data_IF_896905884527
#
_entry.id   IF_896905884527
#
_cell.length_a   1.000
_cell.length_b   1.000
_cell.length_c   1.000
_cell.angle_alpha   90.00
_cell.angle_beta   90.00
_cell.angle_gamma   90.00
#
_symmetry.space_group_name_H-M   'P 1'
#
loop_
_entity.id
_entity.type
_entity.pdbx_description
1 polymer ?
#
# COMPACT_ATOMS: atom_id res chain seq x y z
N UNK A 1 39.18 -10.19 29.69
CA UNK A 1 39.42 -8.97 30.72
C UNK A 1 38.38 -7.87 30.78
N UNK A 2 37.12 -8.26 31.00
CA UNK A 2 35.64 -7.81 31.89
C UNK A 2 35.89 -6.14 32.13
N UNK A 3 35.54 -5.46 31.39
CA UNK A 3 35.65 -3.62 31.74
C UNK A 3 34.66 -3.72 32.91
N UNK A 4 34.53 -2.79 33.69
CA UNK A 4 34.01 -2.71 34.63
C UNK A 4 32.25 -1.86 34.03
N UNK A 5 31.29 -2.41 34.16
CA UNK A 5 30.11 -1.87 33.98
C UNK A 5 29.56 -0.64 34.66
N UNK A 6 29.69 0.50 34.60
CA UNK A 6 29.48 1.73 35.53
C UNK A 6 28.06 1.30 36.19
N UNK A 7 28.38 1.15 37.45
CA UNK A 7 27.38 1.18 38.37
C UNK A 7 26.23 2.37 38.60
N UNK A 8 24.79 1.83 38.27
CA UNK A 8 23.56 2.64 38.50
C UNK A 8 23.39 4.37 37.16
N UNK A 9 22.85 4.18 36.09
CA UNK A 9 21.88 5.18 35.64
C UNK A 9 20.59 4.97 35.80
N UNK A 10 19.91 5.76 35.75
CA UNK A 10 18.36 5.23 36.14
C UNK A 10 17.44 5.04 34.50
N UNK A 11 17.64 3.85 34.28
CA UNK A 11 16.88 3.49 32.58
C UNK A 11 16.24 2.62 32.66
N UNK A 12 15.07 2.78 33.50
CA UNK A 12 13.95 1.91 33.92
C UNK A 12 12.93 2.88 32.76
N UNK A 13 12.96 4.34 33.23
CA UNK A 13 11.44 5.31 33.23
C UNK A 13 11.99 5.10 31.16
N UNK A 14 13.04 5.44 30.64
CA UNK A 14 12.70 5.92 29.19
C UNK A 14 12.27 4.46 28.56
N UNK A 15 12.09 3.65 28.76
CA UNK A 15 11.77 2.03 28.36
C UNK A 15 10.66 1.94 28.37
N UNK A 16 10.14 2.26 30.11
CA UNK A 16 8.59 2.36 30.05
C UNK A 16 7.62 3.36 28.87
N UNK A 17 8.34 4.51 29.33
CA UNK A 17 7.18 6.09 27.97
C UNK A 17 7.79 5.37 26.59
N UNK A 18 9.29 4.27 25.99
CA UNK A 18 8.32 3.79 24.68
C UNK A 18 7.58 2.36 24.83
N UNK A 19 7.17 1.56 25.70
CA UNK A 19 6.88 0.64 25.73
C UNK A 19 4.78 1.01 26.41
N UNK A 20 4.82 2.37 26.59
CA UNK A 20 3.37 2.73 26.95
C UNK A 20 2.73 3.44 25.59
N UNK A 21 3.51 4.45 24.50
CA UNK A 21 3.85 4.65 23.32
C UNK A 21 3.20 3.76 22.53
N UNK A 22 3.76 2.53 22.77
CA UNK A 22 3.10 0.89 21.61
C UNK A 22 1.84 0.62 21.74
N UNK A 23 1.40 0.55 23.45
CA UNK A 23 0.15 0.11 24.12
C UNK A 23 -0.92 0.77 23.28
N UNK A 24 -0.99 2.07 22.96
CA UNK A 24 -1.94 2.88 22.83
C UNK A 24 -2.41 2.73 21.43
N UNK A 25 -2.21 1.76 20.32
CA UNK A 25 -2.27 2.20 19.26
C UNK A 25 -3.34 1.13 18.81
N UNK A 26 -4.32 0.51 20.03
CA UNK A 26 -4.99 -0.79 19.30
C UNK A 26 -7.00 -0.06 19.87
N UNK A 27 -6.97 0.60 19.06
CA UNK A 27 -8.14 0.87 18.58
C UNK A 27 -8.81 1.29 17.20
N UNK A 28 -9.42 -0.78 17.08
CA UNK A 28 -9.94 -0.70 15.49
C UNK A 28 -11.40 -0.94 15.75
N UNK A 29 -11.95 0.28 14.78
CA UNK A 29 -13.32 0.37 14.67
C UNK A 29 -13.71 -0.78 13.39
N UNK A 30 -14.07 -1.85 13.06
CA UNK A 30 -14.50 -2.28 12.21
C UNK A 30 -15.65 -2.10 11.18
N UNK A 31 -15.46 -1.07 10.51
CA UNK A 31 -16.46 -0.41 9.13
C UNK A 31 -16.95 -1.44 8.25
N UNK A 32 -18.27 -2.29 8.55
CA UNK A 32 -18.81 -3.02 7.63
C UNK A 32 -19.37 -2.12 6.88
N UNK A 33 -19.75 -2.02 5.37
CA UNK A 33 -19.95 -1.36 4.67
C UNK A 33 -21.33 -2.23 4.26
N UNK A 34 -22.61 -1.77 4.27
CA UNK A 34 -23.97 -2.03 4.04
C UNK A 34 -24.56 -1.38 2.45
N UNK A 35 -25.53 -2.47 2.27
CA UNK A 35 -25.74 -1.46 0.59
C UNK A 35 -26.96 -0.35 1.36
N UNK A 36 -26.80 0.70 0.31
CA UNK A 36 -27.50 1.49 0.66
C UNK A 36 -28.73 1.65 -0.24
N UNK A 37 -30.10 2.32 -0.11
CA UNK A 37 -31.60 2.55 -0.85
C UNK A 37 -30.66 2.96 -2.03
N UNK A 38 -31.36 2.40 -3.31
CA UNK A 38 -30.68 2.71 -4.61
C UNK A 38 -31.63 4.35 -5.45
N UNK A 39 -31.24 5.33 -4.51
CA UNK A 39 -31.73 6.76 -4.53
C UNK A 39 -31.15 6.96 -5.77
N UNK A 40 -31.63 8.69 -5.84
CA UNK A 40 -30.78 9.75 -7.29
C UNK A 40 -29.75 9.51 -6.89
N UNK A 41 -28.85 9.64 -5.77
CA UNK A 41 -27.40 9.77 -6.20
C UNK A 41 -26.27 8.84 -6.77
N UNK A 42 -26.99 7.67 -7.29
CA UNK A 42 -26.75 7.05 -8.03
C UNK A 42 -26.87 7.50 -10.05
N UNK A 43 -25.81 7.41 -10.82
CA UNK A 43 -25.87 7.86 -12.18
C UNK A 43 -26.46 7.27 -13.35
N UNK A 44 -26.55 5.56 -12.42
CA UNK A 44 -28.05 5.03 -13.29
C UNK A 44 -29.80 5.24 -12.97
N UNK A 45 -29.51 6.15 -11.66
CA UNK A 45 -31.06 5.87 -11.26
C UNK A 45 -32.00 6.97 -12.27
N UNK A 46 -31.51 7.37 -13.23
CA UNK A 46 -32.39 8.23 -13.89
C UNK A 46 -32.65 7.77 -15.41
N UNK A 47 -32.35 6.56 -15.02
CA UNK A 47 -32.23 5.12 -16.76
C UNK A 47 -33.96 4.86 -16.81
N UNK A 48 -34.82 4.95 -15.76
CA UNK A 48 -36.49 4.45 -15.73
C UNK A 48 -35.93 3.29 -15.83
N UNK A 49 -35.00 2.07 -14.89
CA UNK A 49 -34.93 1.06 -14.64
C UNK A 49 -35.43 0.88 -12.92
N UNK A 50 -36.43 -0.22 -13.00
CA UNK A 50 -36.15 -0.73 -11.26
C UNK A 50 -34.91 -1.93 -11.32
N UNK A 51 -34.23 -1.23 -10.14
CA UNK A 51 -32.79 -1.08 -9.47
C UNK A 51 -33.52 -1.52 -8.26
N UNK A 52 -33.43 -3.48 -8.02
CA UNK A 52 -33.73 -3.37 -7.07
C UNK A 52 -32.05 -3.46 -5.87
N UNK A 53 -30.86 -3.41 -6.02
CA UNK A 53 -29.81 -3.29 -5.56
C UNK A 53 -28.84 -2.47 -6.12
N UNK A 54 -28.34 -2.21 -5.02
CA UNK A 54 -27.30 -0.85 -5.58
C UNK A 54 -26.28 -0.28 -4.70
N UNK A 55 -24.46 -0.47 -5.06
CA UNK A 55 -23.55 0.29 -3.83
C UNK A 55 -22.88 0.81 -4.60
N UNK A 56 -22.58 2.21 -4.19
CA UNK A 56 -21.29 2.71 -4.32
C UNK A 56 -19.65 1.82 -3.63
N UNK A 57 -18.84 1.81 -4.99
CA UNK A 57 -17.91 0.90 -4.98
C UNK A 57 -16.58 1.50 -4.48
N UNK A 58 -15.87 0.97 -3.73
CA UNK A 58 -14.26 1.66 -2.65
C UNK A 58 -13.64 2.29 -3.69
N UNK A 59 -13.48 2.31 -4.50
CA UNK A 59 -12.63 2.81 -5.29
C UNK A 59 -12.81 3.20 -7.29
N UNK A 60 -12.47 4.18 -7.40
CA UNK A 60 -12.25 4.65 -8.70
C UNK A 60 -13.71 5.41 -9.20
N UNK A 61 -14.22 5.65 -8.19
CA UNK A 61 -15.83 6.34 -8.28
C UNK A 61 -17.03 5.43 -9.15
N UNK A 62 -16.68 4.34 -8.38
CA UNK A 62 -17.77 3.13 -9.72
C UNK A 62 -18.75 3.28 -8.72
N UNK A 63 -19.72 2.67 -9.17
CA UNK A 63 -21.45 2.56 -8.78
C UNK A 63 -21.43 1.09 -9.63
N UNK A 64 -22.19 0.23 -8.29
CA UNK A 64 -22.83 -1.09 -9.01
C UNK A 64 -24.19 -1.28 -8.56
N UNK A 65 -25.39 -1.70 -9.65
CA UNK A 65 -26.35 -2.21 -9.53
C UNK A 65 -26.97 -3.31 -10.17
N UNK A 66 -27.78 -4.21 -9.45
CA UNK A 66 -28.23 -5.59 -10.17
C UNK A 66 -29.15 -5.94 -9.74
N UNK A 67 -30.04 -6.61 -10.54
CA UNK A 67 -31.35 -7.25 -10.30
C UNK A 67 -31.21 -9.05 -10.37
N UNK A 68 -31.38 -9.71 -9.21
CA UNK A 68 -31.52 -11.21 -9.45
C UNK A 68 -32.76 -11.66 -9.78
N UNK A 69 -32.76 -12.58 -11.00
CA UNK A 69 -33.98 -12.94 -11.30
C UNK A 69 -34.18 -14.09 -10.79
N UNK A 70 -33.11 -15.05 -10.06
CA UNK A 70 -33.51 -16.65 -9.99
C UNK A 70 -32.62 -17.58 -10.87
N UNK A 71 -32.90 -18.80 -10.85
CA UNK A 71 -32.71 -19.50 -11.76
C UNK A 71 -32.87 -20.42 -12.40
N UNK A 72 -32.39 -20.47 -13.78
CA UNK A 72 -33.04 -21.03 -15.31
C UNK A 72 -32.69 -22.19 -15.64
N UNK A 73 -33.42 -23.17 -15.40
CA UNK A 73 -32.91 -24.33 -16.19
C UNK A 73 -33.22 -24.60 -17.62
N UNK A 74 -32.25 -25.36 -18.05
CA UNK A 74 -32.17 -25.86 -19.17
C UNK A 74 -32.57 -27.36 -19.34
N UNK A 75 -33.77 -27.43 -19.95
CA UNK A 75 -34.33 -29.19 -19.56
C UNK A 75 -33.24 -29.63 -20.66
N UNK A 76 -33.03 -29.00 -22.07
CA UNK A 76 -32.39 -30.52 -23.27
C UNK A 76 -31.35 -30.75 -22.80
N UNK A 77 -30.35 -29.64 -21.59
CA UNK A 77 -28.69 -29.72 -21.49
C UNK A 77 -28.71 -30.15 -20.22
N UNK A 78 -29.88 -30.38 -19.30
CA UNK A 78 -29.44 -30.73 -17.69
C UNK A 78 -28.71 -29.53 -17.53
N UNK A 79 -28.75 -28.43 -17.39
CA UNK A 79 -27.87 -27.30 -17.16
C UNK A 79 -28.92 -26.15 -16.60
N UNK A 80 -28.31 -25.43 -15.34
CA UNK A 80 -28.80 -24.50 -14.64
C UNK A 80 -27.94 -23.24 -15.18
N UNK A 81 -28.59 -21.62 -15.14
CA UNK A 81 -27.68 -21.02 -14.92
C UNK A 81 -28.68 -20.14 -14.38
N UNK A 82 -28.01 -18.64 -13.64
CA UNK A 82 -28.41 -18.04 -12.83
C UNK A 82 -28.62 -16.40 -13.98
N UNK A 83 -29.53 -16.12 -13.83
CA UNK A 83 -29.69 -14.50 -14.65
C UNK A 83 -30.09 -13.42 -13.45
N UNK A 84 -28.79 -12.58 -13.86
CA UNK A 84 -28.69 -11.86 -13.28
C UNK A 84 -28.56 -10.27 -14.06
N UNK A 85 -29.28 -8.97 -13.95
CA UNK A 85 -28.97 -7.76 -14.33
C UNK A 85 -28.08 -7.24 -13.44
N UNK A 86 -26.94 -6.65 -14.92
CA UNK A 86 -25.84 -5.89 -14.03
C UNK A 86 -25.73 -4.52 -14.94
N UNK A 87 -25.78 -3.07 -13.59
CA UNK A 87 -25.61 -2.05 -14.00
C UNK A 87 -24.44 -1.20 -13.20
N UNK A 88 -23.16 -1.58 -14.23
CA UNK A 88 -21.73 -0.97 -13.76
C UNK A 88 -21.64 0.65 -14.86
N UNK A 89 -21.35 1.61 -13.38
CA UNK A 89 -21.06 2.88 -14.11
C UNK A 89 -20.01 3.82 -12.92
N UNK A 90 -19.32 3.67 -14.02
CA UNK A 90 -18.24 4.68 -13.36
C UNK A 90 -17.33 6.05 -14.65
N UNK A 91 -16.42 6.85 -14.01
CA UNK A 91 -15.96 8.35 -14.84
C UNK A 91 -15.36 7.28 -15.60
N UNK A 92 -15.43 7.61 -16.93
CA UNK A 92 -13.70 6.96 -17.67
C UNK A 92 -13.14 8.38 -17.39
N UNK A 93 -11.24 7.50 -17.66
CA UNK A 93 -9.92 8.20 -18.06
C UNK A 93 -10.16 9.10 -18.94
N UNK A 94 -10.81 10.48 -18.69
CA UNK A 94 -10.69 11.62 -20.10
C UNK A 94 -11.98 11.17 -20.37
N UNK A 95 -11.87 12.21 -21.80
CA UNK A 95 -13.28 11.94 -22.64
C UNK A 95 -13.39 10.49 -23.46
N UNK A 96 -12.38 9.85 -23.78
CA UNK A 96 -12.80 8.78 -24.42
C UNK A 96 -12.33 6.84 -23.74
N UNK A 97 -11.68 7.59 -22.38
CA UNK A 97 -11.54 6.67 -21.79
C UNK A 97 -12.61 5.23 -21.81
N UNK A 98 -11.77 4.13 -21.33
CA UNK A 98 -12.15 2.84 -20.65
C UNK A 98 -12.71 2.57 -19.43
N UNK A 99 -14.27 2.24 -19.39
CA UNK A 99 -14.39 1.71 -18.25
C UNK A 99 -14.84 -0.45 -18.15
N UNK A 100 -14.89 -0.90 -16.97
CA UNK A 100 -14.39 -2.29 -17.23
C UNK A 100 -15.18 -2.66 -15.92
N UNK A 101 -15.95 -3.68 -15.93
CA UNK A 101 -16.54 -4.31 -14.88
C UNK A 101 -16.34 -6.17 -15.30
N UNK A 102 -16.12 -6.96 -14.23
CA UNK A 102 -16.22 -8.26 -14.48
C UNK A 102 -15.67 -9.30 -13.35
N UNK A 103 -15.82 -10.34 -13.41
CA UNK A 103 -16.28 -11.52 -12.53
C UNK A 103 -15.06 -12.62 -13.06
N UNK A 104 -14.50 -13.12 -11.63
CA UNK A 104 -13.06 -13.98 -11.70
C UNK A 104 -13.98 -15.25 -10.90
N UNK A 105 -13.82 -16.36 -11.42
CA UNK A 105 -14.77 -17.63 -10.61
C UNK A 105 -13.49 -18.07 -9.61
N UNK A 106 -12.49 -17.54 -9.17
CA UNK A 106 -11.24 -18.14 -8.70
C UNK A 106 -11.24 -16.96 -6.72
N UNK A 107 -10.65 -15.72 -7.17
CA UNK A 107 -10.36 -14.98 -6.77
C UNK A 107 -10.76 -13.50 -6.74
N UNK A 108 -10.91 -12.47 -6.20
CA UNK A 108 -10.97 -11.00 -6.43
C UNK A 108 -9.76 -10.34 -7.52
N UNK A 109 -9.11 -10.86 -8.37
CA UNK A 109 -7.82 -10.23 -8.78
C UNK A 109 -8.26 -10.13 -10.15
N UNK A 110 -7.34 -9.80 -11.05
CA UNK A 110 -7.34 -9.03 -12.72
C UNK A 110 -7.05 -10.32 -13.41
N UNK A 111 -5.74 -11.04 -13.38
CA UNK A 111 -5.85 -12.16 -13.97
C UNK A 111 -6.91 -13.40 -13.61
N UNK A 112 -7.73 -13.58 -14.62
CA UNK A 112 -8.77 -14.62 -14.87
C UNK A 112 -10.30 -14.31 -14.75
N UNK A 113 -10.05 -12.78 -15.07
CA UNK A 113 -11.39 -12.13 -15.07
C UNK A 113 -12.31 -12.28 -16.49
N UNK A 114 -13.27 -12.50 -16.47
CA UNK A 114 -14.08 -12.54 -17.38
C UNK A 114 -15.01 -11.29 -17.42
N UNK A 115 -14.67 -10.29 -18.62
CA UNK A 115 -14.99 -8.68 -18.34
C UNK A 115 -15.93 -8.14 -19.66
N UNK A 116 -16.84 -7.36 -18.84
CA UNK A 116 -16.98 -6.36 -20.27
C UNK A 116 -16.06 -4.82 -20.06
N UNK A 117 -15.54 -4.85 -21.20
CA UNK A 117 -15.36 -3.37 -21.11
C UNK A 117 -15.36 -2.66 -22.44
N UNK A 118 -15.91 -1.38 -21.84
CA UNK A 118 -16.85 -0.32 -22.92
C UNK A 118 -16.23 1.21 -22.90
N UNK A 119 -16.44 2.03 -23.82
CA UNK A 119 -15.56 3.08 -24.15
C UNK A 119 -16.15 4.06 -25.49
N UNK A 120 -16.77 5.15 -25.12
CA UNK A 120 -16.94 6.05 -26.48
C UNK A 120 -15.56 6.20 -27.12
N UNK A 121 -16.23 6.19 -28.58
CA UNK A 121 -15.01 6.43 -29.58
C UNK A 121 -15.22 8.11 -29.68
N UNK A 122 -14.56 8.70 -30.38
CA UNK A 122 -14.36 10.14 -30.56
C UNK A 122 -15.33 10.82 -31.25
N UNK A 123 -16.03 10.16 -32.48
CA UNK A 123 -16.84 10.16 -33.11
C UNK A 123 -18.34 9.96 -32.15
N UNK A 124 -18.41 9.72 -31.33
CA UNK A 124 -19.53 9.31 -30.39
C UNK A 124 -20.42 8.32 -30.44
N UNK A 125 -19.96 7.44 -30.88
CA UNK A 125 -19.90 5.92 -30.94
C UNK A 125 -19.75 5.34 -30.11
N UNK A 126 -20.35 4.06 -29.75
CA UNK A 126 -20.38 3.32 -28.33
C UNK A 126 -19.56 1.86 -28.67
N UNK A 127 -18.31 1.36 -27.91
CA UNK A 127 -18.16 -0.03 -27.92
C UNK A 127 -18.51 -0.99 -26.54
N UNK A 128 -18.89 -2.32 -26.70
CA UNK A 128 -19.14 -2.49 -25.78
C UNK A 128 -18.83 -4.03 -26.06
N UNK A 129 -17.60 -4.99 -25.66
CA UNK A 129 -17.07 -6.44 -25.86
C UNK A 129 -16.80 -6.80 -24.56
N UNK A 130 -16.61 -8.26 -24.85
CA UNK A 130 -16.17 -9.33 -23.84
C UNK A 130 -14.80 -9.79 -23.88
N UNK A 131 -14.10 -9.66 -22.82
CA UNK A 131 -12.43 -9.74 -22.33
C UNK A 131 -12.30 -10.76 -21.97
N UNK A 132 -11.46 -11.97 -22.02
CA UNK A 132 -10.87 -12.75 -21.07
C UNK A 132 -9.51 -12.33 -20.68
N UNK A 133 -9.28 -11.61 -19.50
CA UNK A 133 -8.03 -11.03 -18.83
C UNK A 133 -7.24 -12.32 -18.72
N UNK A 134 -5.89 -12.42 -19.05
CA UNK A 134 -5.14 -13.48 -18.33
C UNK A 134 -3.82 -12.91 -18.29
N UNK A 135 -3.15 -13.50 -17.39
CA UNK A 135 -1.79 -13.24 -17.04
C UNK A 135 -0.68 -12.94 -18.10
N UNK A 136 -1.06 -12.97 -19.39
CA UNK A 136 -0.12 -12.76 -20.58
C UNK A 136 -0.46 -11.45 -20.78
N UNK A 137 -1.39 -10.90 -20.83
CA UNK A 137 -2.38 -8.90 -20.47
C UNK A 137 -1.22 -8.45 -20.14
N UNK A 138 -1.27 -9.10 -18.73
CA UNK A 138 0.03 -8.18 -17.61
C UNK A 138 1.20 -8.17 -18.22
N UNK A 139 1.86 -9.39 -18.95
CA UNK A 139 2.91 -9.33 -19.32
C UNK A 139 3.06 -8.66 -21.10
N UNK A 140 1.96 -8.17 -21.35
CA UNK A 140 2.25 -6.88 -22.48
C UNK A 140 1.73 -7.33 -23.64
N UNK A 141 0.95 -8.60 -23.73
CA UNK A 141 0.60 -9.07 -24.97
C UNK A 141 -1.10 -8.13 -25.25
N UNK A 142 -0.97 -8.20 -26.55
CA UNK A 142 -2.29 -7.41 -26.88
C UNK A 142 -3.72 -7.87 -26.00
N UNK A 143 -4.55 -7.00 -25.64
CA UNK A 143 -6.02 -7.27 -25.50
C UNK A 143 -6.68 -7.35 -26.50
N UNK A 144 -7.34 -8.25 -26.95
CA UNK A 144 -8.63 -8.54 -27.82
C UNK A 144 -9.86 -9.14 -27.71
N UNK A 145 -10.79 -8.57 -28.06
CA UNK A 145 -12.04 -9.12 -27.88
C UNK A 145 -11.91 -10.67 -28.17
N UNK A 146 -12.89 -11.63 -26.98
CA UNK A 146 -12.76 -12.89 -26.76
C UNK A 146 -14.27 -13.24 -26.40
N UNK A 147 -15.13 -14.51 -26.67
CA UNK A 147 -15.64 -15.09 -26.13
C UNK A 147 -15.97 -15.75 -24.76
N UNK A 148 -16.10 -15.37 -23.71
CA UNK A 148 -16.21 -15.78 -22.13
C UNK A 148 -17.59 -16.69 -21.89
N UNK A 149 -17.46 -17.45 -21.04
CA UNK A 149 -18.20 -19.19 -20.43
C UNK A 149 -18.91 -18.14 -19.87
N UNK A 150 -19.29 -16.66 -19.00
CA UNK A 150 -20.39 -16.54 -18.91
C UNK A 150 -21.04 -15.84 -19.77
N UNK A 151 -22.38 -16.24 -20.03
CA UNK A 151 -23.10 -15.84 -21.69
C UNK A 151 -23.53 -14.33 -20.99
N UNK A 152 -23.61 -13.23 -22.01
CA UNK A 152 -23.79 -12.05 -21.98
C UNK A 152 -24.75 -11.69 -22.93
N UNK A 153 -26.36 -10.68 -21.98
CA UNK A 153 -27.00 -10.59 -23.46
C UNK A 153 -27.94 -9.30 -22.77
N UNK A 154 -28.47 -8.89 -23.99
CA UNK A 154 -29.21 -7.63 -23.56
C UNK A 154 -27.88 -6.61 -23.46
N UNK A 155 -27.03 -6.54 -23.69
CA UNK A 155 -25.28 -5.80 -23.58
C UNK A 155 -25.35 -4.60 -24.09
N UNK A 156 -25.74 -3.63 -23.33
CA UNK A 156 -25.21 -2.08 -24.12
C UNK A 156 -24.51 -0.88 -23.21
N UNK A 157 -24.35 -0.09 -23.66
CA UNK A 157 -23.57 1.17 -22.77
C UNK A 157 -24.18 2.35 -23.22
N UNK A 158 -24.02 3.37 -22.29
CA UNK A 158 -24.83 4.35 -22.66
C UNK A 158 -23.50 5.53 -21.63
N UNK A 159 -23.62 7.06 -22.33
CA UNK A 159 -22.98 7.76 -21.15
C UNK A 159 -23.70 9.17 -21.02
N UNK A 160 -23.74 9.29 -19.85
CA UNK A 160 -24.13 10.48 -19.42
C UNK A 160 -23.81 12.07 -19.29
N UNK A 161 -23.88 12.74 -19.98
CA UNK A 161 -23.04 14.12 -20.19
C UNK A 161 -23.45 15.02 -18.60
N UNK A 162 -24.05 14.92 -18.25
CA UNK A 162 -24.60 15.47 -16.95
C UNK A 162 -24.07 15.10 -15.74
N UNK A 163 -23.55 13.82 -15.34
CA UNK A 163 -22.19 13.20 -14.65
C UNK A 163 -21.71 13.15 -15.14
N UNK A 164 -20.83 12.54 -16.75
CA UNK A 164 -19.83 12.35 -17.35
C UNK A 164 -19.16 10.63 -17.01
N UNK A 165 -20.24 9.82 -16.35
CA UNK A 165 -19.74 8.60 -16.17
C UNK A 165 -20.42 8.03 -17.30
N UNK A 166 -19.99 6.71 -17.76
CA UNK A 166 -20.18 5.42 -18.70
C UNK A 166 -20.75 4.43 -17.79
N UNK A 167 -21.90 4.26 -18.32
CA UNK A 167 -22.93 2.83 -17.49
C UNK A 167 -23.15 1.89 -18.43
N UNK A 168 -22.48 0.44 -18.17
CA UNK A 168 -22.17 -0.62 -18.55
C UNK A 168 -23.70 -1.26 -18.18
N UNK A 169 -24.62 -1.64 -19.02
CA UNK A 169 -25.73 -3.06 -18.69
C UNK A 169 -25.62 -4.29 -19.48
N UNK A 170 -25.78 -4.85 -18.76
CA UNK A 170 -26.29 -6.13 -19.71
C UNK A 170 -26.57 -7.19 -18.32
N UNK A 171 -27.48 -8.55 -19.15
CA UNK A 171 -27.94 -9.86 -18.15
C UNK A 171 -26.78 -11.03 -18.59
N UNK A 172 -26.77 -11.18 -17.57
CA UNK A 172 -25.71 -12.72 -17.55
C UNK A 172 -26.50 -13.89 -17.63
N UNK A 173 -25.86 -15.05 -17.79
CA UNK A 173 -26.23 -16.21 -17.39
C UNK A 173 -25.14 -16.65 -16.80
N UNK A 174 -25.01 -16.69 -15.81
CA UNK A 174 -24.05 -17.26 -14.56
C UNK A 174 -24.21 -18.57 -14.71
N UNK A 175 -23.06 -19.97 -15.05
CA UNK A 175 -22.76 -21.53 -14.41
C UNK A 175 -22.88 -20.94 -13.01
N UNK A 176 -23.12 -22.64 -13.07
CA UNK A 176 -23.08 -23.23 -11.44
C UNK A 176 -21.64 -23.16 -10.46
N UNK A 177 -20.50 -22.65 -11.87
CA UNK A 177 -19.32 -21.93 -10.66
C UNK A 177 -19.56 -20.50 -10.45
N UNK A 178 -20.57 -20.19 -10.82
CA UNK A 178 -20.44 -18.95 -10.59
C UNK A 178 -21.03 -18.87 -9.58
N UNK A 179 -21.24 -18.74 -7.46
CA UNK A 179 -21.71 -18.98 -6.54
C UNK A 179 -22.04 -17.71 -6.13
N UNK A 180 -23.49 -17.26 -6.55
CA UNK A 180 -24.20 -15.79 -6.42
C UNK A 180 -24.11 -15.31 -4.43
N UNK A 181 -23.86 -16.23 -3.58
CA UNK A 181 -23.36 -15.85 -2.38
C UNK A 181 -22.11 -15.59 -2.38
N UNK A 182 -20.97 -15.62 -3.07
CA UNK A 182 -19.56 -15.09 -2.97
C UNK A 182 -19.14 -15.37 -4.35
N UNK A 183 -19.91 -14.29 -5.07
CA UNK A 183 -19.05 -13.48 -6.69
C UNK A 183 -17.63 -12.35 -6.19
N UNK A 184 -16.99 -13.17 -6.92
CA UNK A 184 -15.07 -12.06 -6.79
C UNK A 184 -16.24 -10.76 -8.22
N UNK A 185 -15.68 -9.62 -7.87
CA UNK A 185 -15.97 -8.62 -9.24
C UNK A 185 -14.83 -8.25 -8.92
N UNK A 186 -14.54 -7.12 -10.09
CA UNK A 186 -13.43 -6.58 -10.34
C UNK A 186 -13.56 -5.74 -10.87
N UNK A 187 -13.09 -3.92 -11.40
CA UNK A 187 -13.44 -3.18 -12.05
C UNK A 187 -12.31 -2.43 -12.27
N UNK A 188 -12.35 -1.83 -13.44
CA UNK A 188 -11.27 -0.66 -13.70
C UNK A 188 -11.94 0.47 -14.65
N UNK A 189 -10.93 1.49 -14.50
CA UNK A 189 -10.79 2.58 -15.73
C UNK A 189 -9.35 2.39 -16.12
N UNK A 190 -9.69 2.97 -17.55
CA UNK A 190 -8.33 2.89 -18.15
C UNK A 190 -8.22 3.75 -19.55
N UNK A 191 -7.35 4.61 -19.81
CA UNK A 191 -6.96 5.27 -21.38
C UNK A 191 -6.97 4.03 -22.78
N UNK A 192 -7.97 4.82 -23.57
CA UNK A 192 -7.88 4.09 -24.97
C UNK A 192 -7.09 4.73 -25.88
N UNK A 193 -6.26 4.14 -27.19
CA UNK A 193 -5.18 4.64 -27.81
C UNK A 193 -5.39 3.43 -29.18
N UNK A 194 -5.59 4.23 -30.10
CA UNK A 194 -5.70 3.49 -31.51
C UNK A 194 -7.41 2.51 -31.37
N UNK A 195 -8.33 2.86 -30.81
CA UNK A 195 -9.56 2.24 -30.63
C UNK A 195 -9.59 0.89 -29.93
N UNK A 196 -8.21 0.78 -29.08
CA UNK A 196 -7.75 0.11 -28.09
C UNK A 196 -7.87 0.23 -26.73
N UNK A 197 -8.31 -0.59 -26.14
CA UNK A 197 -8.33 -0.85 -24.56
C UNK A 197 -6.84 -0.92 -23.98
N UNK A 198 -6.28 0.56 -23.31
CA UNK A 198 -4.60 0.38 -23.04
C UNK A 198 -4.71 -0.45 -21.37
N UNK A 199 -3.21 -0.92 -20.59
CA UNK A 199 -3.25 -0.86 -19.51
C UNK A 199 -3.98 0.09 -18.45
N UNK A 200 -4.69 -0.23 -17.38
CA UNK A 200 -5.17 0.90 -16.92
C UNK A 200 -3.78 1.04 -15.86
N UNK A 201 -3.92 2.37 -15.14
CA UNK A 201 -2.91 2.72 -14.30
C UNK A 201 -2.17 1.43 -13.10
N UNK A 202 -1.19 1.99 -12.44
CA UNK A 202 -0.84 0.54 -11.44
C UNK A 202 -0.63 1.12 -10.31
N UNK A 203 -1.94 2.30 -9.73
CA UNK A 203 -2.25 2.80 -8.64
C UNK A 203 -2.72 1.70 -7.85
N UNK A 204 -2.72 1.98 -6.27
CA UNK A 204 -3.37 1.62 -5.13
C UNK A 204 -4.83 1.56 -5.40
N UNK A 205 -5.30 2.37 -6.07
CA UNK A 205 -6.56 2.14 -6.55
C UNK A 205 -7.09 1.25 -7.26
N UNK A 206 -6.37 1.34 -8.27
CA UNK A 206 -6.62 0.28 -9.03
C UNK A 206 -6.35 -0.94 -8.87
N UNK A 207 -5.51 -1.10 -7.61
CA UNK A 207 -5.12 -2.57 -7.26
C UNK A 207 -6.46 -2.92 -6.19
N UNK A 208 -6.62 -1.83 -5.36
CA UNK A 208 -7.87 -2.18 -4.68
C UNK A 208 -9.66 -1.77 -5.13
N UNK A 209 -9.30 -2.18 -6.46
CA UNK A 209 -10.96 -2.24 -7.08
C UNK A 209 -11.22 -3.25 -7.51
N UNK A 210 -11.55 -4.48 -6.40
CA UNK A 210 -11.85 -5.28 -6.24
C UNK A 210 -12.49 -5.94 -4.87
N UNK A 211 -13.60 -6.72 -5.20
CA UNK A 211 -14.69 -7.21 -4.15
C UNK A 211 -15.10 -8.54 -4.28
N UNK A 212 -15.53 -9.47 -2.87
CA UNK A 212 -15.98 -10.56 -3.31
C UNK A 212 -17.47 -10.12 -2.03
N UNK A 213 -18.89 -10.26 -3.17
CA UNK A 213 -20.15 -9.79 -2.71
C UNK A 213 -20.86 -11.19 -2.82
N UNK A 214 -22.31 -11.41 -1.79
CA UNK A 214 -23.50 -11.79 -1.93
C UNK A 214 -24.40 -10.82 -2.55
N UNK A 215 -24.77 -11.51 -3.64
CA UNK A 215 -25.27 -10.52 -4.29
C UNK A 215 -27.39 -10.91 -3.65
N UNK A 216 -27.49 -11.58 -3.13
CA UNK A 216 -28.59 -11.75 -2.33
C UNK A 216 -28.92 -10.98 -1.15
N UNK A 217 -27.33 -11.00 -0.45
CA UNK A 217 -27.63 -9.70 0.58
C UNK A 217 -27.07 -8.57 0.22
N UNK A 218 -26.64 -8.69 -0.43
CA UNK A 218 -25.47 -7.35 -0.90
C UNK A 218 -24.27 -6.82 0.34
N UNK A 219 -24.31 -7.62 0.92
CA UNK A 219 -22.66 -7.90 1.72
C UNK A 219 -21.46 -7.61 0.72
N UNK A 220 -20.37 -7.38 1.01
CA UNK A 220 -19.27 -7.59 0.42
C UNK A 220 -17.93 -7.43 1.50
N UNK A 221 -17.10 -8.39 0.96
CA UNK A 221 -15.85 -8.13 1.41
C UNK A 221 -14.80 -7.27 0.66
N UNK A 222 -14.42 -6.11 0.61
CA UNK A 222 -13.47 -5.35 -0.26
C UNK A 222 -12.00 -5.83 0.17
N UNK A 223 -11.36 -6.19 -1.15
CA UNK A 223 -9.39 -6.77 -0.86
C UNK A 223 -9.15 -5.16 -0.03
N UNK A 224 -9.77 -3.84 -0.39
CA UNK A 224 -9.37 -2.74 0.40
C UNK A 224 -8.79 -2.87 1.83
N UNK A 225 -10.39 -3.40 1.96
CA UNK A 225 -10.52 -3.17 3.56
C UNK A 225 -9.57 -4.35 4.69
N UNK A 226 -9.63 -5.34 3.54
CA UNK A 226 -8.76 -6.50 4.18
C UNK A 226 -7.28 -6.29 4.11
N UNK A 227 -6.73 -5.32 3.63
CA UNK A 227 -5.03 -5.01 3.38
C UNK A 227 -5.33 -3.79 4.20
N UNK A 228 -5.96 -2.74 4.31
CA UNK A 228 -5.94 -1.63 5.08
C UNK A 228 -5.32 -1.44 6.43
N UNK A 229 -5.56 -3.04 7.07
CA UNK A 229 -4.66 -2.86 8.26
C UNK A 229 -3.10 -2.95 8.54
N UNK A 230 -2.93 -4.20 7.46
CA UNK A 230 -1.69 -4.63 6.94
C UNK A 230 -0.89 -3.36 6.49
N UNK A 231 -1.42 -2.74 5.47
CA UNK A 231 -0.76 -1.31 5.23
C UNK A 231 0.04 -0.44 6.25
N UNK A 232 -1.08 -0.15 7.20
CA UNK A 232 -1.11 0.87 7.93
C UNK A 232 -0.21 0.58 8.60
N UNK A 233 -0.17 -0.80 9.17
CA UNK A 233 0.81 -1.83 10.43
C UNK A 233 2.35 -1.35 9.61
N UNK A 234 2.30 -1.79 8.36
CA UNK A 234 3.33 -1.81 7.72
C UNK A 234 3.68 -0.25 8.14
N UNK A 235 3.09 0.40 7.54
CA UNK A 235 3.71 2.43 7.38
C UNK A 235 3.89 2.79 8.81
N UNK A 236 3.61 2.11 10.14
CA UNK A 236 4.00 2.57 11.26
C UNK A 236 5.40 2.05 11.88
N UNK A 237 5.13 0.95 11.58
CA UNK A 237 6.32 0.18 12.42
C UNK A 237 7.67 0.19 11.33
N UNK A 238 7.19 1.19 10.36
CA UNK A 238 8.70 1.62 9.32
C UNK A 238 8.93 2.61 9.44
N UNK A 239 7.99 3.93 10.44
CA UNK A 239 8.36 5.23 10.50
C UNK A 239 9.11 5.00 11.96
N UNK A 240 8.56 3.97 12.86
CA UNK A 240 8.86 4.16 14.36
C UNK A 240 10.32 3.40 14.37
N UNK A 241 10.50 2.18 13.72
CA UNK A 241 11.72 1.57 13.69
C UNK A 241 12.73 1.95 12.92
N UNK A 242 12.70 2.20 11.62
CA UNK A 242 13.47 2.52 10.66
C UNK A 242 13.94 4.13 10.68
N UNK A 243 12.30 4.50 10.56
CA UNK A 243 12.83 6.01 10.60
C UNK A 243 13.05 6.90 11.65
N UNK A 244 12.92 6.27 13.21
CA UNK A 244 12.69 7.21 14.27
C UNK A 244 14.07 6.77 15.33
N UNK A 245 13.60 5.42 15.75
CA UNK A 245 14.31 4.93 16.61
C UNK A 245 15.90 4.73 15.88
N UNK A 246 16.57 4.15 15.18
CA UNK A 246 17.63 4.25 13.94
C UNK A 246 18.57 5.45 14.16
N UNK A 247 17.62 6.60 13.25
CA UNK A 247 18.57 7.98 13.52
C UNK A 247 19.09 8.55 15.12
N UNK A 248 17.84 8.10 15.70
CA UNK A 248 17.82 8.76 17.72
C UNK A 248 19.22 8.07 17.83
N UNK A 249 19.28 6.66 17.41
CA UNK A 249 20.27 6.04 18.60
C UNK A 249 21.59 6.47 17.16
N UNK A 250 21.89 6.68 16.09
CA UNK A 250 23.22 7.25 15.45
C UNK A 250 23.47 8.43 15.96
N UNK A 251 22.25 9.84 16.18
CA UNK A 251 22.48 10.76 16.80
C UNK A 251 23.29 10.66 18.08
N UNK A 252 22.74 9.56 18.91
CA UNK A 252 23.40 9.22 20.28
C UNK A 252 24.81 9.08 20.12
N UNK A 253 25.15 8.11 19.45
CA UNK A 253 26.76 7.32 19.19
C UNK A 253 27.68 8.78 18.83
N UNK A 254 26.88 9.67 17.53
CA UNK A 254 27.49 10.72 17.15
C UNK A 254 28.31 11.73 18.33
N UNK A 255 27.02 12.07 19.50
CA UNK A 255 27.40 13.41 19.79
C UNK A 255 27.46 13.56 21.54
N UNK A 256 26.78 11.99 21.91
CA UNK A 256 27.29 12.08 23.23
C UNK A 256 27.81 10.68 23.96
N UNK A 257 28.88 10.36 22.90
CA UNK A 257 30.22 9.39 23.01
C UNK A 257 31.14 9.81 24.05
N UNK A 258 31.96 10.91 23.21
CA UNK A 258 32.98 11.67 23.91
C UNK A 258 33.34 13.32 23.98
N UNK A 259 33.07 13.60 22.53
CA UNK A 259 32.62 14.86 22.03
C UNK A 259 31.19 15.16 21.17
N UNK A 260 30.99 16.74 21.44
CA UNK A 260 30.59 17.35 22.60
C UNK A 260 29.96 17.59 23.84
N UNK A 261 29.41 16.06 24.02
CA UNK A 261 29.05 16.18 25.35
C UNK A 261 29.24 14.56 25.85
N UNK A 262 29.98 14.26 26.59
CA UNK A 262 30.30 13.18 27.47
C UNK A 262 28.79 12.63 28.48
N UNK A 263 28.65 11.31 27.41
CA UNK A 263 27.23 10.92 28.71
C UNK A 263 27.52 9.64 28.60
N UNK A 264 27.74 9.45 30.32
CA UNK A 264 28.18 7.71 30.60
C UNK A 264 27.32 6.58 29.74
N UNK A 265 25.60 6.72 29.83
CA UNK A 265 24.83 5.79 29.03
C UNK A 265 24.73 5.83 27.33
N UNK A 266 25.62 6.38 27.17
CA UNK A 266 25.81 6.32 25.37
C UNK A 266 25.45 5.47 24.61
N UNK A 267 26.38 4.47 25.13
CA UNK A 267 26.59 3.01 24.56
C UNK A 267 25.23 1.80 24.33
N UNK A 268 24.66 1.67 25.35
CA UNK A 268 23.42 1.31 25.92
C UNK A 268 22.01 1.57 25.51
N UNK A 269 22.42 3.31 25.07
CA UNK A 269 21.28 3.96 24.66
C UNK A 269 21.15 3.66 22.72
N UNK A 270 22.53 3.61 22.71
CA UNK A 270 22.34 3.37 21.10
C UNK A 270 22.22 2.24 20.73
N UNK A 271 22.67 0.97 21.39
CA UNK A 271 22.25 -0.32 21.01
C UNK A 271 20.78 -0.30 21.08
N UNK A 272 20.25 -0.49 22.52
CA UNK A 272 19.07 -0.31 22.53
C UNK A 272 17.96 0.34 21.25
N UNK A 273 18.66 1.19 20.60
CA UNK A 273 17.55 2.30 19.78
C UNK A 273 17.84 1.22 18.62
N UNK A 274 19.08 0.52 18.34
CA UNK A 274 19.67 0.28 17.33
C UNK A 274 18.62 -1.88 16.57
N UNK A 275 19.20 -2.11 17.81
CA UNK A 275 17.95 -3.37 18.45
C UNK A 275 16.78 -3.73 18.40
N UNK A 276 16.42 -1.98 18.99
CA UNK A 276 14.67 -2.46 18.96
C UNK A 276 14.06 -1.49 17.48
N UNK A 277 15.03 -0.48 16.71
CA UNK A 277 14.99 -0.14 15.55
C UNK A 277 14.23 -1.12 14.48
N UNK A 278 15.74 -2.37 14.77
CA UNK A 278 15.33 -3.63 13.72
C UNK A 278 14.82 -4.39 14.11
N UNK A 279 13.90 -4.68 15.09
CA UNK A 279 13.41 -5.69 15.37
C UNK A 279 11.56 -5.52 14.77
N UNK A 280 11.48 -3.99 14.97
CA UNK A 280 10.35 -2.90 14.75
C UNK A 280 10.39 -2.94 12.83
N UNK A 281 11.48 -2.50 12.43
CA UNK A 281 11.17 -2.29 11.39
C UNK A 281 10.95 -3.50 10.54
N UNK A 282 11.80 -4.87 10.55
CA UNK A 282 11.72 -6.14 10.39
C UNK A 282 10.58 -6.60 9.94
N UNK A 283 9.90 -6.52 11.35
CA UNK A 283 8.33 -6.76 11.46
C UNK A 283 7.49 -6.27 10.27
N UNK A 284 7.64 -4.62 9.90
CA UNK A 284 7.20 -3.71 9.25
C UNK A 284 7.48 -4.43 7.60
N UNK A 285 8.73 -4.79 7.81
CA UNK A 285 9.10 -5.22 6.16
C UNK A 285 8.26 -6.94 5.90
N UNK A 286 8.68 -7.66 6.89
CA UNK A 286 7.69 -8.75 6.88
C UNK A 286 6.27 -8.39 6.25
N UNK A 287 5.64 -7.53 6.71
CA UNK A 287 4.36 -7.17 6.69
C UNK A 287 4.35 -6.75 5.18
N UNK A 288 5.32 -5.93 4.84
CA UNK A 288 5.50 -5.21 3.29
C UNK A 288 5.78 -6.39 2.60
N UNK A 289 6.79 -7.70 2.48
CA UNK A 289 6.77 -8.99 1.96
C UNK A 289 4.66 -9.76 1.38
N UNK A 290 4.22 -9.40 2.99
CA UNK A 290 3.45 -10.08 2.61
C UNK A 290 2.25 -9.37 1.46
N UNK A 291 2.23 -8.11 1.98
CA UNK A 291 1.35 -7.18 1.33
C UNK A 291 1.60 -7.31 -0.67
N UNK A 292 3.09 -7.59 -0.86
CA UNK A 292 3.84 -7.55 -2.01
C UNK A 292 3.07 -9.12 -2.72
N UNK A 293 2.60 -10.14 -2.06
CA UNK A 293 2.58 -11.17 -1.93
C UNK A 293 1.04 -11.61 -2.29
N UNK A 294 0.61 -10.69 -1.57
CA UNK A 294 -0.96 -10.47 -1.89
C UNK A 294 -1.43 -9.93 -3.26
N UNK A 295 -0.54 -8.55 -3.29
CA UNK A 295 -0.66 -7.98 -4.72
C UNK A 295 0.40 -8.44 -5.73
N UNK A 296 0.46 -9.91 -5.80
CA UNK A 296 1.67 -10.62 -6.76
C UNK A 296 1.21 -10.19 -8.38
N UNK A 297 -0.04 -9.53 -8.73
CA UNK A 297 -0.12 -9.00 -9.53
C UNK A 297 0.28 -7.10 -10.27
N UNK A 298 0.23 -6.48 -8.68
CA UNK A 298 1.14 -5.04 -9.22
C UNK A 298 2.54 -4.79 -8.30
N UNK A 299 3.11 -3.99 -9.18
CA UNK A 299 4.76 -4.03 -9.16
C UNK A 299 4.93 -2.98 -8.11
N UNK A 300 4.79 -2.76 -7.14
CA UNK A 300 5.74 -1.39 -6.61
C UNK A 300 6.98 -1.39 -6.48
N UNK A 301 8.03 -2.16 -7.79
CA UNK A 301 9.20 -2.73 -7.29
C UNK A 301 10.13 -1.56 -7.29
N UNK A 302 10.57 -0.18 -6.70
CA UNK A 302 11.20 0.70 -6.91
C UNK A 302 11.34 0.53 -4.83
N UNK A 303 10.05 0.54 -4.60
CA UNK A 303 9.85 0.84 -2.93
C UNK A 303 10.29 -0.61 -2.04
N UNK A 304 10.03 -1.69 -3.15
CA UNK A 304 10.14 -3.04 -2.89
C UNK A 304 11.94 -3.57 -2.81
N UNK A 305 12.47 -2.61 -3.31
CA UNK A 305 13.90 -2.94 -3.79
C UNK A 305 14.78 -2.52 -2.59
N UNK A 306 14.30 -0.99 -2.54
CA UNK A 306 14.55 -0.43 -1.51
C UNK A 306 14.52 -1.31 -0.54
N UNK A 307 13.38 -1.93 0.12
CA UNK A 307 12.90 -2.30 1.83
C UNK A 307 13.99 -3.54 1.70
N UNK A 308 14.37 -4.72 0.18
CA UNK A 308 14.99 -5.49 0.79
C UNK A 308 16.33 -4.90 0.86
N UNK A 309 17.20 -3.46 0.47
CA UNK A 309 18.58 -3.52 0.32
C UNK A 309 18.61 -3.06 1.94
N UNK A 310 17.55 -2.71 1.91
CA UNK A 310 17.65 -1.41 3.57
C UNK A 310 17.40 -2.88 4.76
N UNK A 311 16.61 -3.68 4.50
CA UNK A 311 16.72 -4.93 5.60
C UNK A 311 18.49 -5.79 5.54
N UNK A 312 18.74 -6.16 4.38
CA UNK A 312 20.05 -6.67 4.25
C UNK A 312 20.94 -5.63 5.00
N UNK A 313 21.27 -4.42 4.37
CA UNK A 313 22.06 -3.66 4.83
C UNK A 313 22.01 -2.95 6.28
N UNK A 314 20.56 -3.66 6.74
CA UNK A 314 20.43 -3.24 8.39
C UNK A 314 20.62 -4.52 9.10
N UNK A 315 20.53 -5.58 8.76
CA UNK A 315 20.86 -7.37 9.36
C UNK A 315 22.65 -7.09 9.36
N UNK A 316 23.34 -6.61 8.08
CA UNK A 316 24.42 -6.06 8.34
C UNK A 316 25.53 -5.07 9.34
N UNK A 317 24.47 -4.11 9.69
CA UNK A 317 24.62 -3.70 10.42
C UNK A 317 24.53 -3.94 12.26
N UNK A 318 23.87 -5.17 11.99
CA UNK A 318 23.32 -5.23 13.73
C UNK A 318 24.67 -6.44 13.80
N UNK A 319 24.84 -7.49 12.93
CA UNK A 319 25.91 -7.96 12.55
C UNK A 319 27.32 -7.76 12.98
N UNK A 320 27.39 -6.55 13.04
CA UNK A 320 28.70 -5.87 13.39
C UNK A 320 28.87 -5.51 14.89
N UNK A 321 27.99 -5.76 15.26
CA UNK A 321 28.02 -6.24 16.85
C UNK A 321 28.92 -6.95 17.31
N UNK A 322 28.24 -8.44 16.77
CA UNK A 322 29.31 -9.84 17.17
C UNK A 322 30.84 -9.73 16.62
N UNK A 323 31.09 -9.30 15.12
CA UNK A 323 32.55 -9.44 14.63
C UNK A 323 33.10 -8.07 15.26
N UNK A 324 32.58 -6.65 16.28
CA UNK A 324 33.39 -5.57 16.95
C UNK A 324 34.89 -6.16 16.92
N UNK A 325 36.11 -5.86 16.22
CA UNK A 325 36.70 -6.16 17.12
C UNK A 325 37.75 -5.64 18.40
N UNK A 326 38.80 -6.05 19.10
CA UNK A 326 38.94 -5.36 20.05
C UNK A 326 40.25 -3.77 19.98
N UNK A 327 40.17 -3.23 21.01
CA UNK A 327 40.71 -1.98 20.68
C UNK A 327 42.53 -2.37 20.67
N UNK A 328 43.13 -1.78 19.86
CA UNK A 328 44.05 -1.63 19.47
C UNK A 328 44.41 -2.94 18.18
N UNK A 329 43.28 -3.50 17.56
CA UNK A 329 43.46 -4.56 16.09
C UNK A 329 43.31 -3.38 15.63
N UNK A 330 44.15 -3.12 13.87
CA UNK A 330 44.24 -2.60 12.91
C UNK A 330 42.76 -2.97 12.39
N UNK A 331 42.74 -4.27 12.50
CA UNK A 331 40.84 -4.70 11.62
C UNK A 331 39.51 -3.19 12.33
N UNK A 332 40.21 -2.50 13.38
CA UNK A 332 39.33 -2.03 14.26
C UNK A 332 38.58 -0.52 13.07
N UNK A 333 39.94 0.06 12.34
CA UNK A 333 39.77 1.07 11.67
C UNK A 333 38.55 0.54 10.54
N UNK A 334 38.77 -0.83 10.04
CA UNK A 334 37.90 -0.78 8.57
C UNK A 334 36.52 -1.06 9.29
N UNK A 335 36.45 -2.12 10.50
CA UNK A 335 35.27 -1.96 11.05
C UNK A 335 34.59 -0.83 11.08
N UNK A 336 35.41 0.14 11.85
CA UNK A 336 34.43 1.88 11.94
C UNK A 336 34.09 2.36 10.69
N UNK A 337 34.78 2.52 9.81
CA UNK A 337 34.63 3.36 8.57
C UNK A 337 33.35 2.34 7.83
N UNK A 338 33.05 1.28 7.42
CA UNK A 338 32.17 0.16 7.17
C UNK A 338 30.91 0.38 8.61
N UNK A 339 31.32 0.75 9.14
CA UNK A 339 30.03 1.18 9.92
C UNK A 339 29.34 1.81 10.02
N UNK A 340 29.98 2.89 9.76
CA UNK A 340 29.37 4.46 9.43
C UNK A 340 29.08 4.50 8.16
N UNK A 341 29.80 4.32 7.06
CA UNK A 341 29.47 4.35 5.56
C UNK A 341 28.04 3.92 5.50
N UNK A 342 28.27 2.39 6.21
CA UNK A 342 26.51 1.93 5.93
C UNK A 342 25.38 2.20 6.77
N UNK A 343 25.93 2.63 8.28
CA UNK A 343 24.70 3.67 8.99
C UNK A 343 24.15 4.89 8.37
N UNK A 344 24.84 5.53 8.01
CA UNK A 344 24.60 7.12 6.91
C UNK A 344 23.64 6.38 5.95
N UNK A 345 24.41 5.37 4.69
CA UNK A 345 23.62 5.41 3.83
C UNK A 345 22.28 4.69 4.09
N UNK A 346 22.17 3.69 4.66
CA UNK A 346 20.53 2.82 5.84
C UNK A 346 19.93 4.08 6.42
N UNK A 347 20.22 5.41 7.00
CA UNK A 347 19.94 6.64 7.22
C UNK A 347 19.05 7.71 5.87
N UNK A 348 19.73 7.58 4.63
CA UNK A 348 19.27 7.92 3.69
C UNK A 348 18.19 7.48 2.70
N UNK A 349 18.66 6.28 2.43
CA UNK A 349 17.74 4.76 1.89
C UNK A 349 16.31 4.85 2.92
N UNK A 350 16.22 4.81 3.90
CA UNK A 350 14.65 4.80 4.81
C UNK A 350 14.37 5.47 5.06
N UNK A 351 14.90 7.06 4.86
CA UNK A 351 14.05 8.25 4.63
C UNK A 351 13.58 8.30 3.37
N UNK A 352 14.28 8.25 2.01
CA UNK A 352 13.39 7.75 0.72
C UNK A 352 12.29 6.82 0.29
N UNK A 353 12.61 5.64 1.26
CA UNK A 353 11.76 4.80 1.13
C UNK A 353 10.34 4.62 1.79
N UNK A 354 10.61 5.37 2.63
CA UNK A 354 9.36 5.91 4.08
C UNK A 354 8.18 6.68 2.94
N UNK A 355 9.07 7.84 2.18
CA UNK A 355 8.21 8.49 0.98
C UNK A 355 7.85 7.91 0.13
N UNK A 356 8.44 7.25 -0.60
CA UNK A 356 8.19 6.22 -1.25
C UNK A 356 6.67 5.46 -0.99
N UNK A 357 6.86 4.67 0.32
CA UNK A 357 5.51 4.21 0.64
C UNK A 357 4.30 4.83 1.15
N UNK A 358 4.70 6.22 1.68
CA UNK A 358 3.43 7.17 1.60
C UNK A 358 3.22 7.36 0.24
N UNK A 359 3.80 7.90 -0.61
CA UNK A 359 3.00 8.47 -1.83
C UNK A 359 2.38 6.98 -2.71
N UNK A 360 3.19 6.43 -2.64
CA UNK A 360 2.03 5.06 -2.81
C UNK A 360 0.45 4.68 -2.50
N UNK A 361 0.83 4.51 -0.85
CA UNK A 361 -0.56 4.42 -0.15
C UNK A 361 -1.55 6.00 0.03
N UNK A 362 -1.01 6.99 -1.05
CA UNK A 362 -1.39 8.24 -0.96
C UNK A 362 -2.76 8.34 -0.07
N UNK A 363 -2.16 8.16 0.79
CA UNK A 363 -2.94 8.56 2.42
C UNK A 363 -3.83 10.19 2.65
N UNK A 364 -4.23 10.41 3.69
CA UNK A 364 -4.28 11.49 4.17
C UNK A 364 -2.84 12.38 3.86
N UNK A 365 -3.29 13.71 3.51
CA UNK A 365 -2.04 15.20 3.66
C UNK A 365 -1.61 14.40 4.75
N UNK A 366 -2.03 14.42 5.77
CA UNK A 366 -1.58 14.27 7.47
C UNK A 366 -0.33 13.81 7.37
N UNK A 367 -0.39 11.82 6.74
CA UNK A 367 0.54 10.79 7.01
C UNK A 367 2.08 11.91 6.55
N UNK A 368 1.84 12.31 4.96
CA UNK A 368 2.86 12.97 4.97
C UNK A 368 3.75 13.96 5.16
N UNK A 369 3.14 14.40 6.21
CA UNK A 369 3.49 16.41 6.67
C UNK A 369 4.11 15.79 8.07
N UNK A 370 3.34 14.45 8.82
CA UNK A 370 3.55 14.31 9.53
C UNK A 370 4.99 13.66 9.94
N UNK A 371 5.24 12.99 9.02
CA UNK A 371 6.37 12.20 8.63
C UNK A 371 7.72 13.22 8.42
N UNK A 372 7.50 14.39 7.22
CA UNK A 372 7.98 15.79 7.35
C UNK A 372 8.39 16.79 8.16
N UNK A 373 7.59 16.50 9.35
CA UNK A 373 7.94 17.05 10.66
C UNK A 373 8.80 16.54 11.22
N UNK A 374 8.58 14.81 11.28
CA UNK A 374 9.90 14.37 12.43
C UNK A 374 10.85 14.45 11.63
N UNK A 375 11.27 13.92 10.59
CA UNK A 375 12.29 13.94 9.81
C UNK A 375 12.94 15.70 10.03
N UNK A 376 12.08 16.41 9.98
CA UNK A 376 12.53 18.50 9.54
C UNK A 376 13.16 18.07 11.42
N UNK A 377 12.53 17.97 12.73
CA UNK A 377 12.60 17.82 14.13
C UNK A 377 14.00 16.52 14.09
N UNK A 378 14.23 16.14 13.62
CA UNK A 378 15.76 15.25 13.71
C UNK A 378 16.29 15.74 13.10
N UNK A 379 16.31 16.35 11.67
CA UNK A 379 17.79 17.10 11.24
C UNK A 379 18.00 18.82 12.18
N UNK A 380 17.04 19.19 12.30
CA UNK A 380 16.84 20.32 13.17
C UNK A 380 17.94 20.16 14.31
N UNK A 381 17.61 19.11 14.91
CA UNK A 381 18.61 19.03 16.44
C UNK A 381 19.76 18.24 16.36
N UNK A 382 20.35 17.59 14.78
CA UNK A 382 21.56 17.56 14.37
C UNK A 382 22.14 18.41 14.61
N UNK A 383 21.57 19.54 13.36
CA UNK A 383 22.25 21.02 12.80
C UNK A 383 22.55 21.62 14.72
N UNK A 384 22.05 21.63 14.70
CA UNK A 384 22.20 22.78 16.66
C UNK A 384 23.10 21.48 17.32
N UNK A 385 23.12 20.58 17.24
CA UNK A 385 24.48 19.68 17.72
C UNK A 385 25.52 19.55 16.87
N UNK A 386 25.54 19.59 15.56
CA UNK A 386 26.60 19.99 15.20
C UNK A 386 27.10 21.87 15.03
N UNK A 387 26.38 23.11 15.10
CA UNK A 387 26.21 23.66 15.39
C UNK A 387 26.92 24.16 17.14
N UNK A 388 26.75 23.57 17.73
CA UNK A 388 27.19 23.50 19.21
C UNK A 388 28.60 22.65 19.10
N UNK A 389 29.09 21.50 18.55
CA UNK A 389 30.15 20.95 18.41
C UNK A 389 31.30 21.97 17.90
N UNK A 390 30.84 22.56 16.56
CA UNK A 390 31.84 23.62 16.25
C UNK A 390 32.09 24.69 16.99
N UNK A 391 31.28 25.49 17.70
CA UNK A 391 31.54 26.37 18.95
C UNK A 391 32.35 25.83 20.00
N UNK A 392 32.40 24.59 20.79
CA UNK A 392 33.22 24.00 21.66
C UNK A 392 34.37 23.68 21.15
N UNK A 393 34.99 23.29 19.49
CA UNK A 393 35.79 22.95 19.27
C UNK A 393 36.67 24.22 19.24
N UNK A 394 35.99 25.17 18.82
CA UNK A 394 36.97 26.71 18.36
C UNK A 394 36.71 27.34 19.89
N UNK A 395 36.56 27.07 20.86
CA UNK A 395 36.69 27.41 22.32
C UNK A 395 37.77 26.61 22.87
N UNK A 396 37.68 25.32 22.71
CA UNK A 396 39.01 24.58 23.29
C UNK A 396 40.25 24.87 22.29
N UNK A 397 40.43 25.11 20.87
CA UNK A 397 41.60 25.22 20.28
C UNK A 397 41.61 26.66 20.75
N UNK A 398 41.33 27.27 20.95
CA UNK A 398 41.54 29.10 21.47
C UNK A 398 42.20 29.07 22.71
N UNK A 399 41.72 28.18 23.76
CA UNK A 399 42.09 27.94 25.29
C UNK A 399 43.15 27.30 24.91
N UNK A 400 43.49 26.69 24.05
CA UNK A 400 45.04 25.49 24.17
C UNK A 400 46.13 26.47 23.32
N UNK A 401 45.52 27.71 23.24
CA UNK A 401 46.52 28.50 22.08
C UNK A 401 46.73 29.84 22.75
N UNK A 402 46.10 30.22 24.09
CA UNK A 402 46.65 30.90 25.07
C UNK A 402 47.70 31.07 25.95
N UNK A 403 49.00 31.52 25.75
CA UNK A 403 50.22 31.10 26.38
C UNK A 403 50.06 30.57 27.94
#
# INVERSE_FOLDING_TARGET
>A
MQLPIPSHCPNTNFIYFILSLLISINLCTKTESTSTSCNEGYSFSKMGRNITHCKKLGTLKAEFGWNYHGRVHDFPNNRSSTLVDIFFSAPPVGATGWVAWGLNPRKPFMAGTRALIGFKHPNGSMHLETYNITIDTKRGCQLSSSAIEVEVNDKNITYSADSGFLTIIATLSLPQEYNISKLNLVWQVGSVKDSMPQMHDDTLKNFDSAETIDLSSGKSTSVRHRLHYHRTAHGVLSIVGWGTLVPIGAITARYFKEFPVKFCGWYPLHVSCQISGYLIGSTGWVIGIYLGSSSRYYDFTTHRDFGIIIFTFSTLQVLALFVRPKKGDDHLRYWNIYHHLLGYTLIVLITINIFKGINILRPEKIWKWTYMGLVSVLAFVVISLEVFTWIKFVKCKRLNHRP
#
